data_IF_745606812899
#
_entry.id   IF_745606812899
#
_cell.length_a   1.000
_cell.length_b   1.000
_cell.length_c   1.000
_cell.angle_alpha   90.00
_cell.angle_beta   90.00
_cell.angle_gamma   90.00
#
_symmetry.space_group_name_H-M   'P 1'
#
loop_
_entity.id
_entity.type
_entity.pdbx_description
1 polymer ?
#
# COMPACT_ATOMS: atom_id res chain seq x y z
N UNK A 1 -6.53 -4.86 -11.40
CA UNK A 1 -5.24 -5.56 -10.35
C UNK A 1 -6.19 -7.04 -10.35
N UNK A 2 -5.16 -7.75 -10.55
CA UNK A 2 -5.30 -9.18 -10.70
C UNK A 2 -5.77 -9.83 -9.29
N UNK A 3 -6.60 -10.74 -8.68
CA UNK A 3 -6.65 -11.24 -7.32
C UNK A 3 -5.57 -11.35 -6.57
N UNK A 4 -4.45 -12.00 -7.46
CA UNK A 4 -3.14 -12.30 -6.54
C UNK A 4 -2.59 -10.95 -6.45
N UNK A 5 -2.55 -9.93 -7.01
CA UNK A 5 -1.76 -9.18 -6.51
C UNK A 5 -2.62 -8.21 -5.52
N UNK A 6 -3.67 -8.12 -5.69
CA UNK A 6 -4.16 -7.43 -4.78
C UNK A 6 -4.20 -8.03 -3.23
N UNK A 7 -4.43 -9.20 -3.40
CA UNK A 7 -3.92 -10.22 -2.24
C UNK A 7 -2.34 -9.84 -1.68
N UNK A 8 -1.18 -9.58 -2.16
CA UNK A 8 0.20 -8.86 -1.80
C UNK A 8 -0.27 -7.81 -1.54
N UNK A 9 -1.31 -6.78 -2.26
CA UNK A 9 -1.22 -5.23 -1.19
C UNK A 9 -1.77 -5.67 -0.40
N UNK A 10 -3.38 -6.21 0.05
CA UNK A 10 -3.19 -6.45 1.14
C UNK A 10 -3.18 -6.47 2.40
N UNK A 11 -1.77 -7.75 1.91
CA UNK A 11 -1.33 -8.46 3.10
C UNK A 11 -0.04 -7.18 3.40
N UNK A 12 0.31 -6.54 2.42
CA UNK A 12 1.38 -5.57 2.77
C UNK A 12 0.88 -4.74 4.06
N UNK A 13 -0.44 -4.05 3.57
CA UNK A 13 -1.18 -3.21 4.65
C UNK A 13 -1.14 -3.60 5.83
N UNK A 14 -1.86 -4.71 6.15
CA UNK A 14 -2.07 -5.50 7.19
C UNK A 14 -1.06 -5.98 8.41
N UNK A 15 0.22 -5.98 7.14
CA UNK A 15 1.67 -6.33 8.24
C UNK A 15 2.24 -4.67 8.70
N UNK A 16 2.02 -4.16 7.70
CA UNK A 16 2.89 -2.51 7.48
C UNK A 16 2.04 -1.76 8.63
N UNK A 17 0.82 -1.69 8.86
CA UNK A 17 -0.04 -1.01 9.93
C UNK A 17 -0.11 -1.58 11.07
N UNK A 18 0.06 -3.18 10.92
CA UNK A 18 -0.14 -4.07 12.26
C UNK A 18 -1.82 -4.14 12.50
N UNK A 19 -2.41 -4.76 11.33
CA UNK A 19 -4.12 -4.80 11.45
C UNK A 19 -3.94 -6.45 11.47
N UNK A 20 -5.17 -6.70 11.66
CA UNK A 20 -5.37 -8.34 12.36
C UNK A 20 -5.48 -9.18 10.44
N UNK A 21 -5.45 -10.18 10.73
CA UNK A 21 -5.29 -11.14 9.33
C UNK A 21 -6.76 -11.42 8.53
N UNK A 22 -7.51 -11.18 9.09
CA UNK A 22 -8.84 -10.15 8.29
C UNK A 22 -9.75 -9.17 8.29
N UNK A 23 -8.70 -8.29 8.98
CA UNK A 23 -9.02 -6.61 8.62
C UNK A 23 -9.35 -5.96 7.08
N UNK A 24 -10.38 -5.84 6.73
CA UNK A 24 -10.52 -5.22 5.79
C UNK A 24 -9.74 -4.17 5.61
N UNK A 25 -8.79 -4.30 4.78
CA UNK A 25 -7.64 -2.68 4.15
C UNK A 25 -8.25 -1.82 3.21
N UNK A 26 -9.52 -2.23 2.28
CA UNK A 26 -10.27 -1.58 1.61
C UNK A 26 -10.78 0.38 1.78
N UNK A 27 -10.23 0.50 2.79
CA UNK A 27 -11.05 1.74 3.11
C UNK A 27 -10.31 2.71 3.96
N UNK A 28 -9.44 1.91 3.94
CA UNK A 28 -7.84 2.78 4.82
C UNK A 28 -7.27 3.66 4.21
N UNK A 29 -7.44 4.94 4.58
CA UNK A 29 -6.87 6.37 4.24
C UNK A 29 -5.95 6.76 5.49
N UNK A 30 -4.66 7.22 4.82
CA UNK A 30 -3.54 7.42 5.64
C UNK A 30 -3.84 8.91 6.18
N UNK A 31 -4.73 9.59 6.21
CA UNK A 31 -5.27 10.70 6.99
C UNK A 31 -5.80 10.88 8.04
N UNK A 32 -7.25 9.61 8.15
CA UNK A 32 -7.31 8.70 9.19
C UNK A 32 -6.85 7.89 9.99
N UNK A 33 -5.88 6.96 9.11
CA UNK A 33 -5.33 6.05 10.21
C UNK A 33 -4.20 6.50 10.76
N UNK A 34 -4.05 6.43 12.14
CA UNK A 34 -3.09 7.19 13.21
C UNK A 34 -1.85 6.09 13.09
N UNK A 35 -1.89 4.90 12.53
CA UNK A 35 -0.67 3.52 12.15
C UNK A 35 -0.08 4.28 11.27
N UNK A 36 -0.67 4.91 10.00
CA UNK A 36 0.04 5.01 9.17
C UNK A 36 1.01 6.55 8.64
N UNK A 37 1.68 6.33 10.11
CA UNK A 37 2.73 7.69 10.10
C UNK A 37 3.62 7.37 9.09
N UNK A 38 4.38 8.73 9.17
CA UNK A 38 6.00 8.71 8.32
C UNK A 38 6.69 7.59 8.39
N UNK A 39 6.88 6.62 9.37
CA UNK A 39 7.98 5.47 9.51
C UNK A 39 6.96 4.47 8.61
N UNK A 40 5.47 4.59 9.02
CA UNK A 40 4.71 3.25 8.24
C UNK A 40 5.10 3.70 6.64
N UNK A 41 4.90 4.79 6.65
CA UNK A 41 4.82 4.89 4.70
C UNK A 41 6.21 4.85 4.19
N UNK A 42 7.38 4.91 4.99
CA UNK A 42 8.07 4.31 4.34
C UNK A 42 8.61 2.90 4.46
N UNK A 43 7.90 2.16 5.41
CA UNK A 43 8.21 0.51 5.33
C UNK A 43 7.04 0.42 3.97
N UNK A 44 6.05 0.37 3.92
CA UNK A 44 4.69 0.37 3.01
C UNK A 44 5.71 0.59 1.38
N UNK A 45 6.20 1.72 1.10
CA UNK A 45 7.07 2.27 -0.06
C UNK A 45 7.86 0.85 -0.43
N UNK A 46 8.97 0.71 0.91
CA UNK A 46 10.09 -0.27 0.64
C UNK A 46 9.20 -1.94 0.36
N UNK A 47 8.42 -2.16 1.44
CA UNK A 47 7.38 -3.35 0.90
C UNK A 47 6.85 -3.76 -0.39
N UNK A 48 6.17 -2.36 -1.04
CA UNK A 48 5.12 -2.41 -2.21
C UNK A 48 6.77 -2.39 -3.45
N UNK A 49 7.57 -2.08 -3.25
CA UNK A 49 8.68 -1.77 -4.18
C UNK A 49 9.09 -3.51 -4.41
N UNK A 50 9.74 -3.99 -3.09
CA UNK A 50 9.56 -5.06 -3.17
C UNK A 50 9.00 -6.30 -3.24
N UNK A 51 8.01 -6.14 -3.43
CA UNK A 51 7.51 -7.43 -3.66
C UNK A 51 6.24 -7.25 -4.91
N UNK A 52 6.21 -6.28 -5.42
CA UNK A 52 5.86 -5.73 -7.13
C UNK A 52 7.09 -5.24 -7.85
N UNK A 53 8.39 -5.53 -7.66
CA UNK A 53 9.60 -5.30 -8.64
C UNK A 53 9.09 -3.83 -9.30
N UNK A 54 8.82 -2.71 -8.71
CA UNK A 54 8.31 -1.37 -9.21
C UNK A 54 9.43 -0.41 -8.22
N UNK A 55 9.51 0.59 -9.07
CA UNK A 55 10.52 1.71 -8.40
C UNK A 55 9.42 3.13 -8.45
N UNK A 56 8.92 3.51 -7.14
CA UNK A 56 8.18 4.46 -6.73
C UNK A 56 9.28 5.92 -6.67
N UNK A 57 8.90 6.91 -7.26
CA UNK A 57 9.57 7.82 -7.28
C UNK A 57 8.78 9.15 -5.83
N UNK A 58 9.65 9.85 -5.83
CA UNK A 58 8.90 10.93 -4.94
C UNK A 58 7.24 11.28 -5.33
N UNK A 59 7.03 11.73 -5.92
CA UNK A 59 5.84 11.91 -6.88
C UNK A 59 4.65 10.83 -6.50
N UNK A 60 5.24 9.22 -6.89
CA UNK A 60 4.61 8.06 -6.56
C UNK A 60 3.96 7.69 -5.15
N UNK A 61 5.27 8.11 -4.11
CA UNK A 61 5.31 8.24 -2.84
C UNK A 61 4.25 8.90 -1.99
N UNK A 62 3.85 10.02 -2.64
CA UNK A 62 3.15 11.04 -2.49
C UNK A 62 1.36 10.75 -2.39
N UNK A 63 1.54 10.51 -3.60
CA UNK A 63 0.17 9.87 -4.35
C UNK A 63 -0.37 8.66 -2.97
N UNK A 64 0.40 7.85 -2.79
CA UNK A 64 0.27 6.53 -1.83
C UNK A 64 -0.63 6.81 -0.45
N UNK A 65 -2.19 8.06 -0.73
CA UNK A 65 -2.67 7.75 0.28
C UNK A 65 -4.01 7.30 1.01
N UNK A 66 -3.84 6.54 0.37
CA UNK A 66 -5.00 4.96 0.57
C UNK A 66 -4.59 3.87 -0.19
N UNK A 67 -5.52 3.08 0.57
CA UNK A 67 -4.94 1.39 -0.25
C UNK A 67 -5.72 1.91 -1.19
N UNK A 68 -6.40 2.62 -1.26
CA UNK A 68 -7.57 2.73 -3.40
C UNK A 68 -6.67 2.95 -3.74
N UNK A 69 -6.16 4.39 -3.88
CA UNK A 69 -4.73 5.34 -4.63
C UNK A 69 -3.74 4.40 -4.64
N UNK A 70 -3.10 3.38 -3.78
CA UNK A 70 -1.76 2.46 -4.16
C UNK A 70 -1.65 1.76 -5.32
N UNK A 71 -3.48 1.15 -5.11
CA UNK A 71 -3.71 0.23 -5.96
C UNK A 71 -3.75 0.90 -7.43
N UNK A 72 -4.47 1.88 -7.40
CA UNK A 72 -4.18 2.91 -8.34
C UNK A 72 -2.84 3.08 -9.20
N UNK A 73 -2.07 3.43 -8.78
CA UNK A 73 -0.79 3.83 -8.58
C UNK A 73 -0.23 2.45 -9.30
N UNK A 74 -0.49 1.32 -8.87
CA UNK A 74 0.30 -0.12 -8.98
C UNK A 74 -0.44 -0.72 -10.51
N UNK A 75 -1.73 -0.75 -11.03
CA UNK A 75 -2.52 -0.61 -11.78
C UNK A 75 -2.17 0.56 -13.43
N UNK A 76 -1.01 1.43 -12.74
CA UNK A 76 -1.15 2.68 -14.01
C UNK A 76 0.58 1.89 -14.15
N UNK A 77 0.94 1.38 -13.57
CA UNK A 77 2.47 0.41 -13.32
C UNK A 77 2.84 -0.58 -14.31
N UNK A 78 1.22 -1.29 -14.56
CA UNK A 78 0.75 -2.25 -15.90
C UNK A 78 0.51 -3.73 -14.47
N UNK A 79 0.58 -3.36 -12.92
CA UNK A 79 0.33 -4.17 -12.33
C UNK A 79 -2.09 -4.47 -12.37
#
# INVERSE_FOLDING_TARGET
MIAENEQKLTEIFRVVLDFEDNYDVSMVRKISEARWDSLAHVSMVAAVESEFGVNLDSTDMERMTSFAATRLLLEEKGL
#
